data_IF_070222297410
#
_entry.id   IF_070222297410
#
_cell.length_a   1.000
_cell.length_b   1.000
_cell.length_c   1.000
_cell.angle_alpha   90.00
_cell.angle_beta   90.00
_cell.angle_gamma   90.00
#
_symmetry.space_group_name_H-M   'P 1'
#
loop_
_entity.id
_entity.type
_entity.pdbx_description
1 polymer ?
#
# COMPACT_ATOMS: atom_id res chain seq x y z
N UNK A 1 -59.09 7.93 16.00
CA UNK A 1 -58.44 8.09 14.39
C UNK A 1 -57.17 8.96 15.06
N UNK A 2 -56.54 9.48 15.79
CA UNK A 2 -55.55 10.44 15.46
C UNK A 2 -54.13 10.21 16.43
N UNK A 3 -53.66 8.99 16.47
CA UNK A 3 -52.57 8.66 16.75
C UNK A 3 -51.31 8.67 15.82
N UNK A 4 -51.25 8.96 14.40
CA UNK A 4 -51.08 9.02 13.06
C UNK A 4 -50.29 10.43 12.85
N UNK A 5 -50.50 11.36 13.33
CA UNK A 5 -49.98 12.68 13.23
C UNK A 5 -48.16 12.91 13.81
N UNK A 6 -48.31 12.40 15.51
CA UNK A 6 -47.18 12.52 16.45
C UNK A 6 -45.86 11.10 15.94
N UNK A 7 -46.37 10.28 15.48
CA UNK A 7 -45.70 9.21 14.86
C UNK A 7 -45.24 10.10 13.51
N UNK A 8 -45.93 10.26 12.52
CA UNK A 8 -45.28 10.76 11.51
C UNK A 8 -44.01 11.79 11.34
N UNK A 9 -44.61 12.90 12.65
CA UNK A 9 -43.64 14.43 12.90
C UNK A 9 -41.96 13.69 13.72
N UNK A 10 -42.28 12.74 14.30
CA UNK A 10 -40.96 11.78 15.18
C UNK A 10 -40.31 11.09 14.28
N UNK A 11 -40.95 10.93 13.06
CA UNK A 11 -40.19 9.53 12.02
C UNK A 11 -39.37 11.25 11.23
N UNK A 12 -40.20 11.99 10.59
CA UNK A 12 -39.25 12.55 9.99
C UNK A 12 -38.29 13.56 10.49
N UNK A 13 -38.71 14.11 11.53
CA UNK A 13 -37.03 14.60 12.30
C UNK A 13 -36.15 13.66 12.61
N UNK A 14 -36.35 12.17 13.02
CA UNK A 14 -35.19 11.21 12.99
C UNK A 14 -34.68 11.10 11.68
N UNK A 15 -35.49 11.20 10.13
CA UNK A 15 -35.01 11.03 9.44
C UNK A 15 -33.84 12.85 8.77
N UNK A 16 -34.69 13.57 8.77
CA UNK A 16 -33.58 14.81 9.20
C UNK A 16 -32.70 14.77 9.51
N UNK A 17 -32.41 14.20 10.83
CA UNK A 17 -31.30 14.28 11.39
C UNK A 17 -30.09 13.52 11.53
N UNK A 18 -31.02 12.03 11.31
CA UNK A 18 -30.08 10.68 11.26
C UNK A 18 -29.64 10.13 9.55
N UNK A 19 -30.45 10.79 8.69
CA UNK A 19 -30.02 10.42 7.42
C UNK A 19 -28.85 11.09 6.61
N UNK A 20 -28.56 12.49 7.04
CA UNK A 20 -26.94 13.65 6.73
C UNK A 20 -25.65 12.36 7.51
N UNK A 21 -26.58 12.47 8.50
CA UNK A 21 -25.26 11.27 9.29
C UNK A 21 -24.98 9.51 8.48
N UNK A 22 -25.77 9.23 8.31
CA UNK A 22 -25.54 8.09 7.30
C UNK A 22 -25.23 8.28 6.09
N UNK A 23 -25.24 9.07 5.53
CA UNK A 23 -24.95 9.57 4.30
C UNK A 23 -23.94 9.95 4.39
N UNK A 24 -22.94 10.35 5.24
CA UNK A 24 -21.90 10.94 5.62
C UNK A 24 -20.93 9.58 5.94
N UNK A 25 -21.41 8.77 6.88
CA UNK A 25 -20.40 7.61 6.87
C UNK A 25 -20.18 6.74 5.78
N UNK A 26 -21.00 6.82 4.73
CA UNK A 26 -21.41 5.91 3.18
C UNK A 26 -20.67 6.81 2.57
N UNK A 27 -20.05 7.89 2.33
CA UNK A 27 -18.93 9.02 1.71
C UNK A 27 -18.17 8.84 2.51
N UNK A 28 -17.50 8.18 3.41
CA UNK A 28 -15.90 7.82 3.71
C UNK A 28 -15.36 6.99 2.99
N UNK A 29 -14.19 7.51 2.98
CA UNK A 29 -13.12 6.57 1.53
C UNK A 29 -13.64 5.40 2.07
N UNK A 30 -13.11 4.96 2.64
CA UNK A 30 -12.70 3.52 3.67
C UNK A 30 -14.03 2.11 3.62
N UNK A 31 -15.45 3.06 3.67
CA UNK A 31 -16.53 2.66 4.17
C UNK A 31 -16.87 2.46 2.57
N UNK A 32 -16.79 3.17 1.62
CA UNK A 32 -16.97 3.69 0.12
C UNK A 32 -16.52 2.06 -0.43
N UNK A 33 -15.02 2.06 0.03
CA UNK A 33 -14.59 1.19 -0.90
C UNK A 33 -14.56 -0.23 -0.07
N UNK A 34 -14.85 -0.54 1.10
CA UNK A 34 -15.81 -1.40 1.64
C UNK A 34 -16.70 -2.33 0.61
N UNK A 35 -17.53 -1.49 0.24
CA UNK A 35 -18.85 -1.83 -0.31
C UNK A 35 -18.49 -1.96 -1.98
N UNK A 36 -17.94 -0.96 -2.51
CA UNK A 36 -17.72 -0.57 -3.99
C UNK A 36 -16.18 -0.68 -4.36
N UNK A 37 -16.65 -2.02 -5.58
CA UNK A 37 -15.39 -2.09 -5.94
C UNK A 37 -14.85 -1.19 -7.43
N UNK A 38 -16.41 -0.97 -8.07
CA UNK A 38 -15.27 0.58 -8.62
C UNK A 38 -14.94 1.37 -8.21
N UNK A 39 -15.02 1.82 -7.17
CA UNK A 39 -14.56 2.88 -6.46
C UNK A 39 -13.10 2.67 -5.92
N UNK A 40 -12.80 1.15 -5.26
CA UNK A 40 -11.79 0.48 -4.98
C UNK A 40 -10.73 0.45 -6.70
N UNK A 41 -11.11 0.03 -7.50
CA UNK A 41 -10.36 0.12 -8.97
C UNK A 41 -10.14 1.44 -9.28
N UNK A 42 -11.07 2.17 -9.64
CA UNK A 42 -10.86 4.04 -10.09
C UNK A 42 -9.95 4.56 -9.12
N UNK A 43 -9.43 3.98 -7.64
CA UNK A 43 -8.27 4.43 -6.63
C UNK A 43 -6.92 4.00 -6.90
N UNK A 44 -7.37 2.71 -7.32
CA UNK A 44 -6.00 2.40 -7.82
C UNK A 44 -5.30 2.87 -9.18
N UNK A 45 -6.46 3.16 -9.96
CA UNK A 45 -5.80 3.28 -11.21
C UNK A 45 -5.52 4.97 -11.43
N UNK A 46 -6.31 5.50 -10.51
CA UNK A 46 -5.46 7.08 -10.41
C UNK A 46 -4.32 6.86 -9.97
N UNK A 47 -3.86 6.55 -8.76
CA UNK A 47 -2.74 6.40 -8.07
C UNK A 47 -1.70 6.12 -9.35
N UNK A 48 -2.10 4.89 -10.26
CA UNK A 48 -0.92 4.30 -11.71
C UNK A 48 -0.92 5.77 -12.51
N UNK A 49 -2.11 5.96 -12.90
CA UNK A 49 -1.87 7.06 -14.02
C UNK A 49 -1.48 8.41 -13.19
N UNK A 50 -1.57 8.72 -11.67
CA UNK A 50 -0.45 9.68 -11.09
C UNK A 50 0.78 9.36 -11.51
N UNK A 51 1.40 8.17 -10.89
CA UNK A 51 2.42 7.60 -10.69
C UNK A 51 3.09 7.54 -11.97
N UNK A 52 2.58 7.82 -13.49
CA UNK A 52 3.09 7.43 -14.58
C UNK A 52 2.87 8.89 -15.28
N UNK A 53 2.09 9.78 -14.43
CA UNK A 53 2.07 11.35 -15.14
C UNK A 53 3.21 12.31 -14.50
N UNK A 54 3.74 11.50 -13.14
CA UNK A 54 4.57 12.00 -12.42
C UNK A 54 6.35 11.63 -12.73
N UNK A 55 6.12 10.70 -13.16
CA UNK A 55 7.41 9.77 -13.47
C UNK A 55 8.09 9.09 -12.40
N UNK A 56 7.14 8.92 -10.90
CA UNK A 56 7.89 8.82 -9.69
C UNK A 56 6.42 8.05 -8.86
N UNK A 57 6.64 7.46 -8.08
CA UNK A 57 5.74 6.96 -7.39
C UNK A 57 5.71 7.70 -6.10
N UNK A 58 4.36 8.27 -5.33
CA UNK A 58 4.00 9.40 -4.44
C UNK A 58 4.42 7.96 -2.96
N UNK A 59 5.13 8.21 -2.04
CA UNK A 59 4.84 6.86 -1.07
C UNK A 59 3.64 7.18 0.00
N UNK A 60 3.47 8.79 0.20
CA UNK A 60 2.52 8.88 0.45
C UNK A 60 1.00 8.18 0.28
N UNK A 61 0.89 9.12 -1.46
CA UNK A 61 -0.27 8.66 -2.02
C UNK A 61 -0.40 7.41 -2.07
N UNK A 62 0.57 6.27 -2.33
CA UNK A 62 0.57 5.16 -2.18
C UNK A 62 0.06 4.14 -1.04
N UNK A 63 0.67 4.68 0.18
CA UNK A 63 -0.31 5.06 1.16
C UNK A 63 -1.50 4.85 1.67
N UNK A 64 -1.83 5.82 1.39
CA UNK A 64 -2.99 6.10 1.51
C UNK A 64 -4.32 5.21 0.77
N UNK A 65 -3.83 5.36 -0.69
CA UNK A 65 -4.66 4.33 -1.60
C UNK A 65 -4.25 2.77 -1.12
N UNK A 66 -3.33 2.24 -0.73
CA UNK A 66 -3.42 0.75 0.21
C UNK A 66 -4.48 0.75 1.72
N UNK A 67 -3.98 1.81 2.71
CA UNK A 67 -5.34 2.22 3.70
C UNK A 67 -6.89 2.09 3.13
N UNK A 68 -6.87 2.66 2.11
CA UNK A 68 -8.58 3.16 1.89
C UNK A 68 -8.96 1.72 1.54
N UNK A 69 -7.98 1.11 0.11
CA UNK A 69 -8.30 0.04 -0.67
C UNK A 69 -8.43 -1.56 0.24
N UNK A 70 -7.76 -1.42 1.06
CA UNK A 70 -7.38 -2.52 1.68
C UNK A 70 -7.42 -2.62 3.22
N UNK A 71 -8.57 -3.10 3.64
CA UNK A 71 -8.45 -3.15 5.26
C UNK A 71 -7.64 -4.66 4.94
N UNK A 72 -6.27 -4.35 5.73
CA UNK A 72 -5.99 -5.77 6.10
C UNK A 72 -4.73 -5.83 7.50
N UNK A 73 -4.04 -7.50 7.71
CA UNK A 73 -3.29 -7.01 8.69
C UNK A 73 -1.87 -6.41 8.59
N UNK A 74 -1.43 -5.72 9.72
CA UNK A 74 0.09 -5.63 9.93
C UNK A 74 0.89 -6.39 10.62
N UNK A 75 2.26 -7.24 10.22
CA UNK A 75 3.26 -7.45 10.57
C UNK A 75 4.34 -6.57 11.07
N UNK A 76 5.00 -6.11 11.98
CA UNK A 76 5.92 -5.45 12.28
C UNK A 76 7.10 -5.50 13.31
N UNK A 77 7.79 -5.39 12.91
CA UNK A 77 9.25 -5.67 13.90
C UNK A 77 10.02 -4.46 13.47
N UNK A 78 10.68 -3.93 14.74
CA UNK A 78 11.73 -2.69 14.25
C UNK A 78 13.32 -3.55 14.23
N UNK A 79 13.11 -4.71 15.44
CA UNK A 79 14.15 -5.29 15.16
C UNK A 79 14.20 -6.42 13.74
N UNK A 80 13.34 -6.25 12.91
CA UNK A 80 13.37 -6.78 11.83
C UNK A 80 12.22 -8.48 11.57
N UNK A 81 11.75 -8.79 10.85
CA UNK A 81 10.59 -9.62 10.68
C UNK A 81 11.81 -10.89 10.55
N UNK A 82 11.36 -11.81 11.47
CA UNK A 82 11.95 -13.77 11.61
C UNK A 82 12.42 -14.13 10.04
N UNK A 83 13.12 -14.73 9.80
CA UNK A 83 13.53 -15.81 8.32
C UNK A 83 11.89 -16.28 7.89
N UNK A 84 11.18 -16.64 8.72
CA UNK A 84 10.16 -17.38 8.58
C UNK A 84 8.87 -16.44 7.74
N UNK A 85 8.66 -15.11 8.94
CA UNK A 85 8.26 -14.08 8.65
C UNK A 85 8.37 -13.02 7.26
N UNK A 86 9.59 -13.07 7.20
CA UNK A 86 10.16 -12.06 5.62
C UNK A 86 9.95 -13.22 4.84
N UNK A 87 10.41 -14.89 4.39
CA UNK A 87 10.03 -15.58 3.67
C UNK A 87 8.70 -15.78 3.15
N UNK A 88 7.94 -15.60 3.77
CA UNK A 88 6.10 -15.79 3.84
C UNK A 88 5.74 -14.36 2.96
N UNK A 89 6.84 -13.05 3.63
CA UNK A 89 5.88 -11.66 3.05
C UNK A 89 6.58 -11.45 1.68
N UNK A 90 7.92 -12.14 1.24
CA UNK A 90 8.55 -11.89 0.23
C UNK A 90 7.69 -12.53 -0.80
N UNK A 91 7.16 -13.50 -0.28
CA UNK A 91 6.27 -14.90 -1.87
C UNK A 91 4.96 -14.13 -1.42
N UNK A 92 4.57 -13.71 -0.69
CA UNK A 92 3.29 -12.81 -0.99
C UNK A 92 3.08 -11.93 -2.23
N UNK A 93 4.24 -10.96 -1.92
CA UNK A 93 4.58 -9.59 -2.94
C UNK A 93 5.59 -10.41 -4.52
N UNK A 94 5.35 -11.84 -4.31
CA UNK A 94 6.21 -12.41 -5.91
C UNK A 94 8.05 -12.13 -6.01
N UNK A 95 8.41 -11.94 -4.63
CA UNK A 95 9.84 -11.16 -4.54
C UNK A 95 10.45 -12.13 -3.93
N UNK A 96 10.34 -13.32 -4.07
CA UNK A 96 11.44 -14.34 -3.37
C UNK A 96 12.86 -14.19 -4.45
N UNK A 97 13.09 -14.03 -5.18
CA UNK A 97 14.11 -14.03 -6.24
C UNK A 97 15.35 -12.87 -5.64
N UNK A 98 14.61 -11.88 -4.68
CA UNK A 98 15.48 -11.37 -4.41
C UNK A 98 15.97 -11.66 -2.99
N UNK A 99 17.61 -11.84 -3.00
CA UNK A 99 17.85 -12.53 -2.22
C UNK A 99 17.90 -12.21 -0.45
N UNK A 100 16.78 -12.87 0.57
CA UNK A 100 16.24 -12.15 1.77
C UNK A 100 17.64 -11.53 2.32
N UNK A 101 19.11 -12.15 2.36
CA UNK A 101 20.21 -11.23 3.26
C UNK A 101 20.21 -9.60 2.54
N UNK A 102 19.75 -9.44 1.69
CA UNK A 102 20.14 -8.25 0.83
C UNK A 102 19.29 -7.17 1.44
N UNK A 103 17.80 -7.86 2.18
CA UNK A 103 16.50 -6.71 2.58
C UNK A 103 16.74 -7.40 3.84
N UNK A 104 16.35 -6.28 4.84
CA UNK A 104 15.98 -5.78 6.20
C UNK A 104 14.43 -5.29 6.35
N UNK A 105 14.04 -6.63 5.93
CA UNK A 105 12.24 -6.56 5.67
C UNK A 105 11.83 -6.33 7.45
N UNK A 106 11.05 -5.22 7.51
CA UNK A 106 10.64 -5.05 8.89
C UNK A 106 9.17 -4.61 9.56
N UNK A 107 8.28 -4.82 8.19
CA UNK A 107 7.19 -4.60 7.92
C UNK A 107 6.11 -5.25 6.61
N UNK A 108 5.11 -6.25 7.43
CA UNK A 108 4.47 -6.40 5.90
C UNK A 108 3.35 -6.29 6.14
N UNK A 109 2.38 -5.97 5.17
CA UNK A 109 1.00 -5.81 5.19
C UNK A 109 0.39 -6.62 4.62
N UNK A 110 -0.72 -7.32 4.61
CA UNK A 110 -2.31 -8.19 4.10
C UNK A 110 -3.65 -8.10 4.04
N UNK A 111 -4.14 -8.25 2.98
CA UNK A 111 -5.33 -7.87 2.60
C UNK A 111 -5.76 -8.41 1.65
N UNK A 112 -7.18 -8.53 1.50
CA UNK A 112 -7.92 -9.72 0.25
C UNK A 112 -7.58 -9.13 -0.92
N UNK A 113 -6.84 -7.83 -1.29
CA UNK A 113 -6.62 -7.30 -2.58
C UNK A 113 -4.90 -6.78 -2.66
N UNK A 114 -4.36 -6.29 -1.54
CA UNK A 114 -3.10 -5.67 -1.48
C UNK A 114 -2.21 -6.35 -0.39
N UNK A 115 -1.08 -6.84 -1.21
CA UNK A 115 0.19 -7.39 -0.61
C UNK A 115 1.41 -6.44 -0.20
N UNK A 116 2.05 -6.04 1.06
CA UNK A 116 2.92 -5.21 0.18
C UNK A 116 3.98 -5.57 1.84
N UNK A 117 5.61 -5.48 1.36
CA UNK A 117 6.49 -5.73 2.49
C UNK A 117 7.53 -4.22 2.51
N UNK A 118 7.67 -3.49 3.25
CA UNK A 118 8.61 -3.09 3.46
C UNK A 118 9.70 -3.23 4.14
N UNK A 119 10.88 -2.61 3.71
CA UNK A 119 12.37 -2.88 3.95
C UNK A 119 13.21 -2.13 4.17
N UNK A 120 14.68 -2.01 4.56
CA UNK A 120 15.73 -1.41 4.38
C UNK A 120 16.77 -2.43 3.79
N UNK A 121 17.66 -1.49 2.26
CA UNK A 121 18.50 -2.16 1.23
C UNK A 121 19.45 -1.47 1.41
N UNK A 122 21.19 -1.68 1.39
CA UNK A 122 22.22 -0.86 0.99
C UNK A 122 22.05 -0.18 -0.27
N UNK A 123 22.18 1.00 0.17
CA UNK A 123 21.79 2.30 -1.15
C UNK A 123 22.62 2.06 -2.20
N UNK A 124 23.87 1.32 -2.10
CA UNK A 124 24.72 0.49 -3.21
C UNK A 124 23.94 -0.74 -3.84
N UNK A 125 22.89 -0.69 -3.25
CA UNK A 125 22.66 -2.10 -3.72
C UNK A 125 21.33 -1.93 -4.25
N UNK A 126 20.91 -0.64 -4.01
CA UNK A 126 19.25 -0.01 -5.03
C UNK A 126 19.23 -0.43 -6.24
N UNK A 127 20.52 -0.11 -7.58
CA UNK A 127 20.18 -0.53 -8.42
C UNK A 127 20.18 -2.24 -9.51
N UNK A 128 20.47 -2.72 -8.30
CA UNK A 128 20.54 -4.27 -8.48
C UNK A 128 19.56 -4.60 -7.84
N UNK A 129 18.46 -4.08 -6.81
CA UNK A 129 17.74 -4.87 -6.66
C UNK A 129 16.62 -4.22 -7.82
N UNK A 130 15.95 -3.07 -7.82
CA UNK A 130 15.63 -3.06 -9.50
C UNK A 130 15.66 -3.54 -10.44
N UNK A 131 16.72 -3.50 -10.55
CA UNK A 131 17.52 -4.45 -12.28
C UNK A 131 16.88 -5.87 -11.66
N UNK A 132 17.12 -6.54 -10.85
CA UNK A 132 16.64 -7.92 -10.51
C UNK A 132 15.42 -7.94 -10.51
N UNK A 133 14.03 -7.09 -9.99
CA UNK A 133 12.86 -7.03 -10.01
C UNK A 133 11.89 -7.33 -11.64
N UNK A 134 12.84 -6.35 -11.83
CA UNK A 134 12.43 -5.94 -13.30
C UNK A 134 12.41 -7.12 -14.16
N UNK A 135 13.86 -7.28 -14.18
CA UNK A 135 14.13 -8.66 -15.05
C UNK A 135 13.41 -9.67 -14.75
N UNK A 136 12.44 -9.94 -13.31
CA UNK A 136 11.96 -11.22 -12.96
C UNK A 136 10.50 -10.58 -13.40
N UNK A 137 10.15 -9.75 -13.29
CA UNK A 137 8.84 -9.38 -13.71
C UNK A 137 8.37 -9.09 -15.07
N UNK A 138 9.26 -8.80 -15.85
CA UNK A 138 8.63 -8.52 -17.24
C UNK A 138 8.43 -9.89 -18.06
N UNK A 139 8.32 -11.32 -17.50
CA UNK A 139 8.11 -11.99 -17.90
C UNK A 139 6.44 -12.40 -17.61
N UNK A 140 5.88 -11.42 -16.93
CA UNK A 140 4.32 -11.77 -16.59
C UNK A 140 3.79 -10.50 -16.56
N UNK A 141 4.03 -9.32 -17.02
CA UNK A 141 3.07 -8.16 -17.82
C UNK A 141 3.78 -7.04 -18.39
N UNK A 142 2.96 -6.04 -18.37
CA UNK A 142 3.31 -4.78 -19.16
C UNK A 142 4.05 -3.90 -18.37
N UNK A 143 5.13 -3.37 -18.54
CA UNK A 143 5.33 -2.19 -17.76
C UNK A 143 5.35 -1.45 -17.86
N UNK A 144 4.60 -0.36 -16.74
CA UNK A 144 3.56 0.78 -17.16
C UNK A 144 4.70 2.03 -16.52
N UNK A 145 5.10 1.44 -15.40
CA UNK A 145 5.96 2.88 -14.75
C UNK A 145 7.98 2.26 -14.90
N UNK A 146 9.02 2.63 -15.66
CA UNK A 146 9.98 1.87 -15.18
C UNK A 146 11.64 3.49 -15.02
N UNK A 147 11.63 3.44 -13.98
CA UNK A 147 12.58 4.64 -13.54
C UNK A 147 13.90 3.50 -12.95
N UNK A 148 14.99 4.81 -12.29
CA UNK A 148 15.80 3.86 -11.57
C UNK A 148 15.34 3.33 -10.02
N UNK A 149 14.01 3.90 -9.70
CA UNK A 149 13.86 3.60 -8.12
C UNK A 149 11.88 3.50 -8.17
N UNK A 150 11.59 3.54 -9.31
CA UNK A 150 9.97 3.27 -9.19
C UNK A 150 9.73 2.63 -10.13
N UNK A 151 8.84 1.31 -10.00
CA UNK A 151 8.88 0.48 -11.02
C UNK A 151 6.79 -0.11 -10.31
N UNK A 152 6.49 0.04 -12.18
CA UNK A 152 5.30 -0.87 -11.81
C UNK A 152 4.60 -1.79 -13.05
N UNK A 153 4.76 -2.62 -12.89
CA UNK A 153 4.50 -3.70 -14.13
C UNK A 153 3.03 -4.21 -13.57
N UNK A 154 1.65 -4.26 -15.37
CA UNK A 154 0.21 -4.57 -15.14
C UNK A 154 0.53 -5.96 -15.03
N UNK A 155 0.13 -6.78 -14.35
CA UNK A 155 0.17 -8.12 -15.14
C UNK A 155 -1.26 -8.62 -15.03
N UNK A 156 -1.77 -10.06 -15.67
CA UNK A 156 -2.90 -10.42 -15.29
C UNK A 156 -4.04 -10.36 -14.26
N UNK A 157 -3.13 -10.43 -13.39
CA UNK A 157 -3.51 -10.41 -11.80
C UNK A 157 -3.88 -8.88 -11.16
N UNK A 158 -3.09 -8.21 -11.87
CA UNK A 158 -3.06 -6.60 -11.10
C UNK A 158 -2.04 -5.88 -11.36
N UNK A 159 -1.94 -5.33 -10.34
CA UNK A 159 -0.41 -4.65 -10.52
C UNK A 159 1.04 -5.00 -9.88
N UNK A 160 2.34 -5.45 -9.84
CA UNK A 160 2.91 -5.56 -9.02
C UNK A 160 3.94 -3.96 -9.00
N UNK A 161 4.59 -3.47 -7.51
CA UNK A 161 4.55 -2.75 -7.46
C UNK A 161 6.01 -2.41 -6.95
N UNK A 162 7.05 -2.13 -7.40
CA UNK A 162 8.37 -1.45 -6.63
C UNK A 162 8.68 -0.02 -6.26
N UNK A 163 9.28 0.28 -5.21
CA UNK A 163 9.78 1.51 -4.80
C UNK A 163 11.18 1.87 -4.06
N UNK A 164 11.92 2.69 -4.24
CA UNK A 164 13.19 2.79 -3.38
C UNK A 164 13.17 3.87 -3.16
N UNK A 165 13.16 4.56 -2.25
CA UNK A 165 12.90 6.25 -1.78
C UNK A 165 13.89 6.56 0.00
N UNK A 166 14.86 7.56 -0.67
CA UNK A 166 15.04 8.26 0.97
C UNK A 166 14.67 7.96 1.97
N UNK A 167 15.63 7.62 3.31
CA UNK A 167 15.27 7.21 4.50
C UNK A 167 14.19 8.71 4.76
N UNK A 168 14.37 9.87 4.52
CA UNK A 168 14.02 11.16 5.10
C UNK A 168 12.37 11.12 4.56
N UNK A 169 11.95 10.64 2.87
CA UNK A 169 10.86 10.04 2.92
C UNK A 169 9.85 9.18 3.73
N UNK A 170 10.67 8.37 3.80
CA UNK A 170 10.11 6.96 4.79
C UNK A 170 10.05 7.96 6.52
N UNK A 171 10.48 8.52 6.78
CA UNK A 171 9.98 9.22 7.96
C UNK A 171 8.88 9.93 7.94
N UNK A 172 8.71 10.62 6.69
CA UNK A 172 7.73 11.71 6.44
C UNK A 172 5.91 10.62 6.18
N UNK A 173 6.45 9.64 5.59
CA UNK A 173 5.39 9.09 5.30
C UNK A 173 4.89 8.03 6.59
N UNK A 174 5.64 7.28 6.93
CA UNK A 174 5.40 6.36 7.84
C UNK A 174 6.65 6.49 8.93
N UNK A 175 5.37 6.20 10.33
CA UNK A 175 6.61 6.03 11.22
C UNK A 175 7.01 5.13 12.32
N UNK A 176 7.30 4.13 11.75
CA UNK A 176 7.74 2.63 11.75
C UNK A 176 8.79 2.21 12.52
N UNK A 177 9.75 3.42 12.51
CA UNK A 177 10.87 3.49 13.43
C UNK A 177 11.33 4.86 14.09
N UNK A 178 11.78 4.42 15.00
CA UNK A 178 11.87 5.87 16.16
C UNK A 178 13.49 7.16 15.26
N UNK A 179 13.99 5.93 15.03
CA UNK A 179 15.17 7.09 14.33
C UNK A 179 15.98 7.51 15.12
N UNK A 180 16.10 6.78 16.15
CA UNK A 180 17.36 7.24 17.69
C UNK A 180 18.24 5.85 17.71
N UNK A 181 19.07 6.08 18.19
CA UNK A 181 19.87 5.01 18.72
C UNK A 181 20.15 3.88 18.00
N UNK A 182 19.96 3.07 18.23
CA UNK A 182 20.28 2.04 17.57
C UNK A 182 19.57 1.75 16.15
N UNK A 183 18.16 2.24 16.25
CA UNK A 183 17.69 2.51 14.52
C UNK A 183 18.41 3.70 13.92
N UNK A 184 18.43 4.62 14.20
CA UNK A 184 19.26 5.40 13.82
C UNK A 184 20.28 4.88 12.64
N UNK A 185 21.76 4.30 13.04
CA UNK A 185 22.37 3.17 12.77
C UNK A 185 22.31 1.93 11.70
N UNK A 186 21.00 1.49 12.35
CA UNK A 186 20.36 0.60 10.80
C UNK A 186 20.04 1.57 9.89
N UNK A 187 19.36 2.40 9.80
CA UNK A 187 19.17 3.30 8.65
C UNK A 187 20.19 3.90 7.67
N UNK A 188 21.33 4.13 8.45
CA UNK A 188 22.64 4.72 8.01
C UNK A 188 23.23 3.91 6.48
N UNK A 189 23.12 4.75 5.32
CA UNK A 189 23.59 4.31 4.12
C UNK A 189 22.59 3.23 3.11
N UNK A 190 21.37 3.69 4.10
CA UNK A 190 20.55 2.67 3.56
C UNK A 190 19.67 3.22 2.93
N UNK A 191 18.46 2.92 1.98
CA UNK A 191 17.09 3.06 0.88
C UNK A 191 15.91 2.20 1.56
N UNK A 192 14.96 2.72 1.80
CA UNK A 192 13.59 2.45 1.92
C UNK A 192 13.07 1.63 0.84
N UNK A 193 12.93 0.57 0.44
CA UNK A 193 12.20 -0.89 -0.67
C UNK A 193 10.73 -0.99 0.13
N UNK A 194 9.73 -0.63 -0.62
CA UNK A 194 8.43 -0.72 -0.83
C UNK A 194 8.17 -2.30 -2.01
N UNK A 195 7.72 -2.73 -1.63
CA UNK A 195 7.37 -3.98 -2.71
C UNK A 195 5.54 -4.68 -2.97
N UNK A 196 5.08 -4.82 -3.83
CA UNK A 196 3.71 -4.80 -3.40
C UNK A 196 3.32 -5.08 -4.57
N UNK A 197 2.07 -6.37 -4.46
CA UNK A 197 1.41 -6.88 -5.01
C UNK A 197 -0.21 -6.37 -5.21
N UNK A 198 -0.95 -6.19 -5.73
CA UNK A 198 -2.08 -5.50 -5.89
C UNK A 198 -3.07 -6.78 -6.97
N UNK A 199 -3.79 -6.97 -6.37
CA UNK A 199 -4.68 -8.19 -6.95
C UNK A 199 -6.39 -7.88 -7.44
N UNK A 200 -6.61 -8.30 -8.44
CA UNK A 200 -8.23 -7.25 -9.04
C UNK A 200 -7.82 -7.42 -10.76
N UNK A 201 -9.24 -7.27 -11.15
CA UNK A 201 -9.13 -7.03 -12.56
C UNK A 201 -9.31 -5.36 -12.81
N UNK A 202 -8.57 -4.98 -13.21
CA UNK A 202 -8.25 -3.90 -13.53
C UNK A 202 -8.06 -3.17 -15.12
#
# INVERSE_FOLDING_TARGET
MSANKKSFFFISSFIILFLPLVLAVLLMPKIRATLDPAYRKTRIETFVQHAIGNHAIDPQEFWETRDIVGRGSITADSAGLSLYEKTNALSMVDAQMLDSKDIFVFFSYTSPMWYSVEGLVPAKNANEITQTYVDNMLASGDVVLNTERDIIVKTDAGYTILFLKPIDQMQKTNGFLDYNGAQKELVKDKVWVSISRITGKF
#
